data_IF_419927393526
#
_entry.id   IF_419927393526
#
_cell.length_a   1.000
_cell.length_b   1.000
_cell.length_c   1.000
_cell.angle_alpha   90.00
_cell.angle_beta   90.00
_cell.angle_gamma   90.00
#
_symmetry.space_group_name_H-M   'P 1'
#
loop_
_entity.id
_entity.type
_entity.pdbx_description
1 polymer ?
#
# COMPACT_ATOMS: atom_id res chain seq x y z
N UNK A 1 5.43 -19.51 -11.13
CA UNK A 1 5.45 -18.24 -11.47
C UNK A 1 6.08 -18.56 -12.92
N UNK A 2 5.87 -19.64 -13.45
CA UNK A 2 5.90 -19.47 -14.85
C UNK A 2 4.86 -18.69 -15.54
N UNK A 3 5.13 -17.18 -15.12
CA UNK A 3 4.72 -16.05 -16.36
C UNK A 3 4.87 -16.83 -17.48
N UNK A 4 3.62 -16.93 -18.55
CA UNK A 4 4.00 -16.63 -19.87
C UNK A 4 5.15 -15.27 -20.27
N UNK A 5 5.85 -15.53 -20.96
CA UNK A 5 7.11 -14.76 -20.79
C UNK A 5 7.21 -13.31 -21.67
N UNK A 6 6.04 -13.11 -22.10
CA UNK A 6 5.57 -11.82 -21.91
C UNK A 6 4.77 -10.77 -21.70
N UNK A 7 3.80 -11.35 -20.48
CA UNK A 7 2.90 -10.79 -20.13
C UNK A 7 3.44 -9.50 -18.89
N UNK A 8 2.54 -8.28 -19.13
CA UNK A 8 3.12 -7.53 -17.63
C UNK A 8 2.49 -7.87 -16.94
N UNK A 9 3.59 -7.42 -15.58
CA UNK A 9 3.05 -8.32 -14.26
C UNK A 9 2.56 -6.36 -13.43
N UNK A 10 0.99 -6.98 -13.07
CA UNK A 10 -0.23 -5.62 -12.06
C UNK A 10 0.52 -6.49 -10.38
N UNK A 11 1.21 -5.03 -9.49
CA UNK A 11 1.57 -5.43 -8.53
C UNK A 11 0.63 -4.90 -7.58
N UNK A 12 -0.09 -5.82 -6.48
CA UNK A 12 -0.73 -5.07 -5.57
C UNK A 12 -0.08 -5.30 -4.08
N UNK A 13 0.48 -4.50 -3.34
CA UNK A 13 0.90 -4.45 -1.82
C UNK A 13 0.26 -3.93 -0.78
N UNK A 14 -0.16 -4.60 0.08
CA UNK A 14 -1.12 -4.74 0.51
C UNK A 14 -0.37 -3.57 2.23
N UNK A 15 -1.63 -3.07 3.16
CA UNK A 15 -1.20 -2.42 4.34
C UNK A 15 -0.73 -3.52 5.47
N UNK A 16 -0.56 -2.79 6.38
CA UNK A 16 0.29 -3.36 7.83
C UNK A 16 1.85 -3.14 8.39
N UNK A 17 1.68 -1.50 8.00
CA UNK A 17 2.76 -1.15 9.10
C UNK A 17 4.31 -1.49 8.32
N UNK A 18 4.98 -1.86 9.31
CA UNK A 18 6.66 -1.99 9.53
C UNK A 18 6.38 -3.43 8.72
N UNK A 19 5.74 -4.70 9.24
CA UNK A 19 5.56 -5.29 8.79
C UNK A 19 5.38 -6.02 7.61
N UNK A 20 4.97 -5.32 6.87
CA UNK A 20 4.21 -5.21 5.46
C UNK A 20 5.44 -4.78 4.69
N UNK A 21 5.88 -3.46 5.12
CA UNK A 21 7.25 -3.19 4.44
C UNK A 21 8.41 -4.25 4.32
N UNK A 22 8.86 -4.97 5.30
CA UNK A 22 9.63 -6.17 5.45
C UNK A 22 9.31 -6.93 4.74
N UNK A 23 8.09 -7.73 4.71
CA UNK A 23 7.43 -9.20 3.93
C UNK A 23 7.31 -8.80 2.45
N UNK A 24 6.87 -7.41 2.23
CA UNK A 24 7.03 -7.25 0.98
C UNK A 24 8.11 -6.91 -0.06
N UNK A 25 9.16 -6.34 1.13
CA UNK A 25 10.44 -5.92 0.83
C UNK A 25 11.40 -7.82 0.22
N UNK A 26 11.21 -8.55 0.97
CA UNK A 26 11.55 -9.89 0.73
C UNK A 26 11.23 -10.47 -0.52
N UNK A 27 9.39 -10.53 -0.81
CA UNK A 27 8.80 -10.58 -1.71
C UNK A 27 9.34 -9.89 -3.27
N UNK A 28 9.91 -8.63 -2.97
CA UNK A 28 10.19 -7.76 -4.16
C UNK A 28 11.79 -8.30 -4.37
N UNK A 29 12.88 -8.84 -3.66
CA UNK A 29 13.89 -9.82 -3.69
C UNK A 29 14.07 -10.60 -4.45
N UNK A 30 12.86 -11.17 -4.21
CA UNK A 30 12.63 -13.26 -4.81
C UNK A 30 12.25 -12.61 -6.70
N UNK A 31 11.30 -11.59 -6.29
CA UNK A 31 10.99 -10.99 -8.01
C UNK A 31 12.26 -10.31 -8.86
N UNK A 32 13.26 -9.36 -8.03
CA UNK A 32 14.40 -9.26 -8.60
C UNK A 32 15.36 -10.66 -8.76
N UNK A 33 15.76 -11.42 -8.22
CA UNK A 33 16.50 -12.71 -7.99
C UNK A 33 16.23 -13.51 -9.59
N UNK A 34 14.80 -12.91 -9.95
CA UNK A 34 14.18 -13.97 -11.06
C UNK A 34 13.89 -12.68 -12.43
N UNK A 35 14.70 -11.77 -12.32
CA UNK A 35 14.55 -10.64 -13.06
C UNK A 35 13.19 -9.95 -13.33
N UNK A 36 12.22 -9.90 -12.88
CA UNK A 36 10.86 -9.62 -12.58
C UNK A 36 10.59 -8.32 -12.94
N UNK A 37 11.60 -7.15 -12.01
CA UNK A 37 10.92 -6.39 -11.81
C UNK A 37 11.02 -5.14 -13.60
N UNK A 38 11.63 -5.66 -14.19
CA UNK A 38 11.60 -5.02 -15.20
C UNK A 38 10.27 -4.98 -16.16
N UNK A 39 9.45 -6.06 -15.49
CA UNK A 39 8.29 -6.47 -16.31
C UNK A 39 7.00 -5.89 -15.56
N UNK A 40 7.33 -5.17 -14.40
CA UNK A 40 6.39 -4.61 -13.19
C UNK A 40 5.52 -3.35 -14.53
N UNK A 41 4.27 -3.27 -14.83
CA UNK A 41 4.17 -2.07 -15.61
C UNK A 41 3.41 -1.20 -14.56
N UNK A 42 2.83 -2.18 -13.36
CA UNK A 42 1.83 -1.13 -12.50
C UNK A 42 1.77 -1.72 -10.95
N UNK A 43 2.19 -0.73 -10.45
CA UNK A 43 2.09 -1.01 -8.79
C UNK A 43 0.84 -0.34 -8.02
N UNK A 44 0.02 -1.20 -7.68
CA UNK A 44 -1.33 -0.34 -6.14
C UNK A 44 -0.59 -0.54 -4.94
N UNK A 45 -0.45 0.40 -3.85
CA UNK A 45 -0.10 -0.01 -2.39
C UNK A 45 -1.04 1.22 -1.68
N UNK A 46 -0.83 -0.22 -0.53
CA UNK A 46 -1.67 0.76 0.52
C UNK A 46 -0.93 0.74 1.91
N UNK A 47 -1.29 1.41 2.59
CA UNK A 47 -0.06 2.20 3.73
C UNK A 47 1.28 1.70 3.58
N UNK A 48 1.49 0.28 4.86
CA UNK A 48 2.89 0.33 4.40
C UNK A 48 3.94 -0.54 3.59
N UNK A 49 2.82 -0.78 2.85
CA UNK A 49 3.11 -0.97 1.25
C UNK A 49 3.33 0.59 0.57
N UNK A 50 2.80 1.20 0.96
CA UNK A 50 2.97 2.70 0.17
C UNK A 50 4.29 3.54 0.61
N UNK A 51 4.82 3.20 2.05
CA UNK A 51 5.22 3.61 2.48
C UNK A 51 7.30 3.02 2.23
N UNK A 52 7.03 1.75 1.78
CA UNK A 52 8.00 0.84 1.28
C UNK A 52 8.04 1.55 0.22
N UNK A 53 7.41 1.64 -0.91
CA UNK A 53 7.70 1.93 -2.42
C UNK A 53 8.06 3.31 -2.09
N UNK A 54 7.62 4.13 -1.71
CA UNK A 54 8.86 5.66 -1.45
C UNK A 54 9.86 5.66 -1.26
N UNK A 55 10.25 4.56 -0.19
CA UNK A 55 11.64 4.27 0.00
C UNK A 55 12.65 3.61 -1.10
N UNK A 56 12.09 2.60 -1.74
CA UNK A 56 12.36 1.67 -3.52
C UNK A 56 12.41 2.97 -3.86
N UNK A 57 11.90 4.46 -4.39
CA UNK A 57 11.61 5.06 -5.45
C UNK A 57 12.72 6.20 -5.05
N UNK A 58 12.92 6.60 -3.77
CA UNK A 58 13.76 7.11 -3.23
C UNK A 58 15.27 6.69 -3.22
N UNK A 59 15.55 5.67 -3.00
CA UNK A 59 17.11 4.76 -3.24
C UNK A 59 17.35 4.86 -4.34
N UNK A 60 16.88 5.06 -5.74
CA UNK A 60 16.56 5.59 -7.29
C UNK A 60 16.54 6.60 -7.88
N UNK A 61 16.52 7.43 -7.32
CA UNK A 61 16.54 8.91 -7.56
C UNK A 61 14.88 8.60 -8.30
N UNK A 62 14.12 8.27 -7.73
CA UNK A 62 12.67 8.37 -7.75
C UNK A 62 12.35 7.99 -9.27
N UNK A 63 12.82 6.68 -9.21
CA UNK A 63 12.90 5.75 -10.80
C UNK A 63 12.17 4.51 -10.17
N UNK A 64 12.19 3.75 -10.99
CA UNK A 64 11.92 2.05 -10.96
C UNK A 64 13.15 1.56 -11.12
N UNK A 65 13.75 0.76 -9.81
CA UNK A 65 14.59 0.07 -10.30
C UNK A 65 14.76 -1.04 -11.07
N UNK A 66 15.64 -1.69 -11.49
CA UNK A 66 15.81 -2.69 -12.41
C UNK A 66 16.43 -3.63 -11.10
N UNK A 67 16.03 -5.23 -11.63
CA UNK A 67 16.20 -6.26 -10.72
C UNK A 67 17.73 -5.90 -9.99
N UNK A 68 18.59 -6.46 -11.03
CA UNK A 68 20.10 -5.63 -10.76
C UNK A 68 20.31 -4.66 -9.66
N UNK A 69 19.88 -3.02 -9.53
CA UNK A 69 20.27 -2.53 -9.07
C UNK A 69 18.96 -2.73 -7.54
N UNK A 70 18.30 -3.59 -7.53
CA UNK A 70 17.63 -3.33 -6.80
C UNK A 70 18.46 -4.87 -5.46
N UNK A 71 18.87 -5.73 -6.00
CA UNK A 71 19.54 -6.73 -5.42
C UNK A 71 20.48 -5.99 -4.89
N UNK A 72 21.95 -4.95 -5.31
CA UNK A 72 22.91 -4.71 -5.01
C UNK A 72 22.72 -3.65 -4.22
N UNK A 73 21.54 -2.20 -4.23
CA UNK A 73 21.96 -0.58 -3.59
C UNK A 73 20.16 -1.04 -2.95
N UNK A 74 19.56 -1.06 -3.47
CA UNK A 74 17.90 -1.07 -2.93
C UNK A 74 17.47 -1.50 -2.02
N UNK A 75 17.62 -3.11 -2.25
CA UNK A 75 17.34 -3.83 -0.91
C UNK A 75 18.05 -3.95 0.32
N UNK A 76 19.45 -3.65 0.36
CA UNK A 76 20.15 -3.29 1.69
C UNK A 76 19.79 -1.93 2.06
N UNK A 77 19.65 -1.09 1.49
CA UNK A 77 19.47 0.55 1.73
C UNK A 77 18.43 1.10 2.25
N UNK A 78 17.36 0.04 1.61
CA UNK A 78 15.97 0.15 2.09
C UNK A 78 16.18 -0.64 3.76
N UNK A 79 16.49 -1.65 3.70
CA UNK A 79 16.80 -2.85 4.53
C UNK A 79 17.41 -1.73 6.27
N UNK A 80 18.14 -1.63 5.74
CA UNK A 80 19.26 -0.16 6.26
C UNK A 80 18.25 0.74 7.42
N UNK A 81 17.44 1.84 6.56
CA UNK A 81 16.63 2.63 6.79
C UNK A 81 15.16 2.45 7.52
N UNK A 82 14.65 0.60 7.41
CA UNK A 82 14.10 0.36 7.96
C UNK A 82 14.49 -0.62 9.73
N UNK A 83 15.85 -0.88 9.61
CA UNK A 83 16.69 -0.79 11.12
C UNK A 83 17.48 0.10 11.68
N UNK A 84 17.61 1.40 11.16
CA UNK A 84 17.86 2.60 12.02
C UNK A 84 17.23 4.02 11.87
N UNK A 85 15.92 3.58 11.87
CA UNK A 85 14.89 5.21 11.77
C UNK A 85 13.40 4.62 12.14
N UNK A 86 12.74 4.95 13.51
CA UNK A 86 11.67 5.38 13.25
C UNK A 86 10.73 6.47 12.74
N UNK A 87 9.94 6.03 11.88
CA UNK A 87 8.77 7.05 11.17
C UNK A 87 8.19 7.53 12.22
N UNK A 88 7.58 6.52 13.57
CA UNK A 88 6.57 6.89 14.51
C UNK A 88 7.53 8.21 15.27
N UNK A 89 8.33 8.10 15.93
CA UNK A 89 9.36 8.43 16.74
C UNK A 89 9.66 9.73 15.67
N UNK A 90 9.70 9.92 14.63
CA UNK A 90 10.43 11.04 13.97
C UNK A 90 9.08 11.95 14.04
N UNK A 91 7.74 11.40 13.10
CA UNK A 91 6.37 11.81 13.30
C UNK A 91 6.36 12.30 14.88
N UNK A 92 6.73 12.13 15.88
CA UNK A 92 6.62 13.03 17.25
C UNK A 92 7.35 13.94 17.45
N UNK A 93 8.80 13.66 17.33
CA UNK A 93 9.64 14.59 17.15
C UNK A 93 9.38 16.25 16.50
N UNK A 94 8.76 15.86 15.36
CA UNK A 94 8.13 17.20 14.87
C UNK A 94 7.02 17.98 15.69
N UNK A 95 6.72 17.59 17.35
CA UNK A 95 6.34 17.94 18.47
C UNK A 95 7.34 18.81 18.88
N UNK A 96 8.41 18.68 18.76
CA UNK A 96 9.07 19.61 19.55
C UNK A 96 9.21 21.15 19.21
N UNK A 97 8.92 21.34 17.67
CA UNK A 97 8.86 22.56 17.32
C UNK A 97 7.47 23.06 17.13
N UNK A 98 7.30 24.33 17.87
CA UNK A 98 6.16 24.96 18.39
C UNK A 98 5.00 25.25 17.47
N UNK A 99 5.84 25.52 15.65
CA UNK A 99 4.64 25.60 15.30
C UNK A 99 3.94 24.38 14.35
N UNK A 100 4.29 23.27 14.60
CA UNK A 100 3.25 21.98 14.28
C UNK A 100 2.27 21.74 15.38
N UNK A 101 2.29 22.57 16.55
CA UNK A 101 1.36 22.23 17.54
C UNK A 101 0.17 22.26 16.99
N UNK A 102 -0.15 23.25 16.37
CA UNK A 102 -1.32 22.84 15.12
C UNK A 102 -1.94 21.69 14.32
N UNK A 103 -0.56 20.98 14.84
CA UNK A 103 -1.10 19.39 14.36
C UNK A 103 -1.12 18.63 15.16
N UNK A 104 -0.84 18.96 16.57
CA UNK A 104 -0.93 17.58 17.37
C UNK A 104 -2.57 16.68 17.75
N UNK A 105 -3.62 17.30 16.94
CA UNK A 105 -4.55 16.06 16.49
C UNK A 105 -5.12 16.00 15.38
N UNK A 106 -3.91 16.02 14.24
CA UNK A 106 -3.65 16.04 12.77
C UNK A 106 -2.33 15.02 12.62
N UNK A 107 -2.00 13.80 13.71
CA UNK A 107 -0.67 13.30 13.19
C UNK A 107 -0.49 12.86 11.56
N UNK A 108 -1.33 12.82 10.73
CA UNK A 108 -1.04 12.58 9.43
C UNK A 108 -0.16 13.62 9.04
N UNK A 109 -0.37 14.91 9.03
CA UNK A 109 0.44 16.08 9.00
C UNK A 109 1.87 15.72 9.61
N UNK A 110 1.88 15.60 10.72
CA UNK A 110 3.16 14.94 11.14
C UNK A 110 3.72 13.73 10.76
N UNK A 111 3.27 13.01 10.14
CA UNK A 111 3.64 12.07 9.33
C UNK A 111 4.12 12.42 7.46
N UNK A 112 3.52 13.14 7.01
CA UNK A 112 3.70 14.03 5.78
C UNK A 112 4.72 14.98 6.13
N UNK A 113 5.05 15.85 6.98
CA UNK A 113 6.16 16.94 7.48
C UNK A 113 7.09 15.39 7.90
N UNK A 114 7.60 14.42 8.51
CA UNK A 114 8.35 13.61 8.69
C UNK A 114 8.91 12.73 7.36
N UNK A 115 8.22 12.74 6.42
CA UNK A 115 8.18 11.74 4.99
C UNK A 115 9.32 12.93 4.38
N UNK A 116 8.61 14.26 4.49
CA UNK A 116 9.03 15.15 3.28
C UNK A 116 10.66 15.64 4.05
N UNK A 117 10.87 16.20 5.48
CA UNK A 117 11.90 16.69 6.18
C UNK A 117 12.58 15.74 6.29
N UNK A 118 13.15 14.43 6.88
CA UNK A 118 13.57 13.16 7.27
C UNK A 118 14.24 12.32 6.07
N UNK A 119 12.78 11.83 5.99
CA UNK A 119 12.92 10.69 4.90
C UNK A 119 13.32 11.49 3.39
N UNK A 120 13.19 12.55 3.30
CA UNK A 120 13.44 13.41 1.32
C UNK A 120 12.96 13.21 0.63
N UNK A 121 11.41 12.47 1.00
CA UNK A 121 10.38 11.86 0.58
C UNK A 121 9.61 13.51 -0.09
N UNK A 122 10.55 14.68 -0.13
CA UNK A 122 10.00 16.09 -0.87
C UNK A 122 9.86 16.24 -2.42
N UNK A 123 9.51 15.69 -3.14
CA UNK A 123 9.31 15.87 -3.92
C UNK A 123 7.90 15.45 -5.01
N UNK A 124 7.40 16.45 -6.05
CA UNK A 124 6.13 16.24 -6.52
C UNK A 124 6.23 14.57 -6.97
N UNK A 125 4.41 14.48 -7.06
CA UNK A 125 4.05 13.12 -8.14
C UNK A 125 4.45 13.00 -8.72
N UNK A 126 4.26 14.42 -9.39
CA UNK A 126 5.15 13.99 -11.40
C UNK A 126 6.61 13.93 -11.35
N UNK A 127 7.34 14.11 -10.40
CA UNK A 127 8.51 12.99 -10.51
C UNK A 127 8.97 12.04 -10.48
N UNK A 128 7.57 10.93 -9.94
CA UNK A 128 7.34 10.02 -10.53
C UNK A 128 7.38 9.16 -11.79
N UNK A 129 8.07 8.81 -12.19
CA UNK A 129 8.13 8.37 -13.81
C UNK A 129 6.72 7.70 -14.01
N UNK A 130 6.44 7.73 -15.42
CA UNK A 130 5.06 7.48 -15.73
C UNK A 130 4.94 5.84 -16.07
N UNK A 131 5.95 5.25 -15.84
CA UNK A 131 6.08 3.64 -15.64
C UNK A 131 7.03 3.31 -14.48
N UNK A 132 6.72 1.76 -13.61
CA UNK A 132 5.30 1.70 -13.84
C UNK A 132 4.24 2.55 -13.73
N UNK A 133 2.68 2.70 -13.74
CA UNK A 133 1.87 3.31 -13.46
C UNK A 133 2.09 3.14 -11.56
N UNK A 134 2.00 4.30 -11.06
CA UNK A 134 1.64 3.64 -8.95
C UNK A 134 0.55 4.52 -9.04
N UNK A 135 -0.38 3.58 -8.09
CA UNK A 135 -1.37 3.75 -7.94
C UNK A 135 -1.63 3.99 -6.43
N UNK A 136 -1.45 5.07 -5.59
CA UNK A 136 -1.26 5.46 -4.21
C UNK A 136 -2.49 5.49 -3.59
N UNK A 137 -3.02 4.66 -3.02
CA UNK A 137 -4.48 4.39 -2.34
C UNK A 137 -4.73 5.09 -1.26
N UNK A 138 -5.72 5.68 -1.15
CA UNK A 138 -6.40 5.88 0.29
C UNK A 138 -8.25 6.02 0.13
N UNK A 139 -8.80 6.50 1.25
CA UNK A 139 -10.22 6.24 1.51
C UNK A 139 -10.73 8.13 1.61
N UNK A 140 -11.59 8.23 0.40
CA UNK A 140 -12.21 9.80 0.95
C UNK A 140 -13.06 9.37 1.76
N UNK A 141 -13.52 10.42 3.39
CA UNK A 141 -14.11 9.90 4.36
C UNK A 141 -15.90 10.53 3.52
N UNK A 142 -15.81 11.71 2.62
CA UNK A 142 -16.99 12.33 2.15
C UNK A 142 -18.06 11.41 1.65
N UNK A 143 -17.25 10.43 1.05
CA UNK A 143 -18.22 9.09 0.05
C UNK A 143 -18.17 8.07 0.29
N UNK A 144 -16.62 7.59 0.99
CA UNK A 144 -16.01 6.57 1.37
C UNK A 144 -15.69 5.65 -0.18
N UNK A 145 -15.23 6.11 -0.84
CA UNK A 145 -14.91 5.78 -1.86
C UNK A 145 -13.01 5.84 -1.88
N UNK A 146 -12.59 4.51 -3.14
CA UNK A 146 -11.20 4.58 -3.19
C UNK A 146 -10.48 6.05 -3.67
N UNK A 147 -10.15 6.55 -2.98
CA UNK A 147 -9.06 8.00 -3.85
C UNK A 147 -7.61 7.43 -3.48
N UNK A 148 -7.43 7.96 -5.08
CA UNK A 148 -5.68 7.64 -5.55
C UNK A 148 -4.84 8.79 -5.49
N UNK A 149 -4.02 8.59 -5.12
CA UNK A 149 -2.84 9.65 -6.40
C UNK A 149 -2.44 8.69 -6.96
N UNK A 150 -1.79 8.82 -8.48
CA UNK A 150 -1.00 8.36 -9.66
C UNK A 150 -1.06 9.62 -10.40
N UNK A 151 0.46 9.64 -10.40
CA UNK A 151 1.43 10.51 -11.46
C UNK A 151 1.14 11.68 -11.20
N UNK A 152 0.45 12.39 -12.25
CA UNK A 152 0.09 14.19 -11.77
C UNK A 152 -1.33 14.00 -11.41
N UNK A 153 -2.20 12.76 -11.15
CA UNK A 153 -3.51 13.04 -11.52
C UNK A 153 -3.56 12.49 -9.87
N UNK A 154 -5.03 13.13 -9.21
CA UNK A 154 -5.81 12.66 -7.92
C UNK A 154 -7.27 12.49 -7.66
N UNK A 155 -7.67 11.77 -6.90
CA UNK A 155 -8.98 12.17 -6.62
C UNK A 155 -9.86 10.14 -7.01
N UNK A 156 -11.41 10.46 -7.35
CA UNK A 156 -11.98 9.45 -6.84
C UNK A 156 -13.06 9.28 -8.15
N UNK A 157 -13.84 8.10 -8.39
CA UNK A 157 -14.63 7.90 -9.26
C UNK A 157 -15.92 8.71 -9.06
N UNK A 158 -16.15 8.87 -8.25
CA UNK A 158 -17.41 9.50 -7.92
C UNK A 158 -17.32 10.88 -7.63
N UNK A 159 -16.08 11.42 -7.36
CA UNK A 159 -15.55 12.98 -7.13
C UNK A 159 -15.29 13.61 -8.33
N UNK A 160 -14.57 12.72 -9.31
CA UNK A 160 -14.01 13.25 -10.32
C UNK A 160 -12.54 12.80 -10.13
N UNK A 161 -11.66 13.51 -10.77
CA UNK A 161 -10.31 13.15 -10.97
C UNK A 161 -9.49 14.66 -11.42
N UNK A 162 -8.58 15.27 -10.56
CA UNK A 162 -7.93 16.60 -10.81
C UNK A 162 -6.80 16.44 -11.07
N UNK A 163 -6.02 17.47 -11.48
CA UNK A 163 -4.96 17.22 -12.06
C UNK A 163 -3.86 18.31 -10.78
N UNK A 164 -3.10 17.49 -10.19
CA UNK A 164 -1.98 17.85 -9.18
C UNK A 164 -0.71 17.64 -9.07
N UNK A 165 0.09 17.81 -10.17
CA UNK A 165 1.57 17.30 -10.61
C UNK A 165 2.27 18.01 -9.30
N UNK A 166 2.11 19.00 -8.34
CA UNK A 166 3.12 19.46 -7.90
C UNK A 166 2.87 19.24 -5.92
N UNK A 167 2.04 18.46 -6.33
CA UNK A 167 1.50 17.51 -4.92
C UNK A 167 2.49 16.56 -4.14
N UNK A 168 2.67 16.93 -2.71
CA UNK A 168 4.24 16.40 -2.10
C UNK A 168 4.33 14.99 -2.34
N UNK A 169 4.90 13.63 -3.02
CA UNK A 169 4.74 12.08 -2.42
C UNK A 169 4.36 11.85 -1.55
N UNK A 170 4.95 12.78 -0.22
CA UNK A 170 5.73 12.42 1.10
C UNK A 170 3.66 12.48 1.93
N UNK A 171 3.39 13.24 1.41
CA UNK A 171 2.00 13.34 1.82
C UNK A 171 0.98 12.33 1.30
N UNK A 172 1.14 12.13 0.23
CA UNK A 172 0.12 10.98 -0.36
C UNK A 172 0.46 9.84 0.45
N UNK A 173 1.87 9.48 0.58
CA UNK A 173 2.34 8.41 1.42
C UNK A 173 2.06 8.54 2.70
N UNK A 174 2.02 9.92 3.32
CA UNK A 174 1.19 9.92 4.51
C UNK A 174 -0.37 9.64 4.68
N UNK A 175 -1.14 9.77 3.60
CA UNK A 175 -3.22 9.47 3.21
C UNK A 175 -2.90 8.17 3.30
N UNK A 176 -2.03 7.72 2.76
CA UNK A 176 -2.18 6.03 2.76
C UNK A 176 -1.93 5.16 4.05
N UNK A 177 -0.82 6.07 4.58
CA UNK A 177 -0.75 5.34 5.96
C UNK A 177 -1.36 5.91 7.32
N UNK A 178 -2.57 6.75 7.28
CA UNK A 178 -3.52 7.17 7.49
C UNK A 178 -3.85 6.55 8.68
N UNK A 179 -3.79 5.23 9.60
CA UNK A 179 -4.62 4.51 10.27
C UNK A 179 -5.80 5.45 11.08
N UNK A 180 -7.14 5.30 10.95
CA UNK A 180 -7.87 6.15 11.65
C UNK A 180 -7.73 5.88 12.75
N UNK A 181 -7.19 4.81 13.69
CA UNK A 181 -7.11 4.97 15.65
C UNK A 181 -5.59 5.66 15.49
N UNK A 182 -4.98 5.84 14.42
CA UNK A 182 -3.41 6.40 15.20
C UNK A 182 -3.09 7.72 14.74
N UNK A 183 -3.60 8.28 13.31
CA UNK A 183 -3.26 9.64 12.78
C UNK A 183 -4.19 10.50 12.35
N UNK A 184 -5.66 10.24 12.21
CA UNK A 184 -6.65 10.89 11.72
C UNK A 184 -6.64 11.23 10.50
N UNK A 185 -7.47 11.81 9.75
CA UNK A 185 -7.18 12.17 7.99
C UNK A 185 -6.38 13.32 7.76
N UNK A 186 -6.43 13.51 6.67
CA UNK A 186 -5.18 14.32 6.02
C UNK A 186 -6.32 15.17 5.48
N UNK A 187 -6.53 16.21 5.71
CA UNK A 187 -7.52 17.24 4.73
C UNK A 187 -6.57 17.80 3.49
N UNK A 188 -7.12 17.46 2.78
CA UNK A 188 -6.79 17.88 1.33
C UNK A 188 -7.67 19.20 0.79
N UNK A 189 -7.82 20.53 0.32
CA UNK A 189 -7.96 21.40 -0.20
C UNK A 189 -8.46 21.08 -1.03
N UNK A 190 -9.97 20.52 -1.55
CA UNK A 190 -10.68 20.34 -2.85
C UNK A 190 -10.94 21.46 -3.78
N UNK A 191 -11.03 22.19 -3.22
CA UNK A 191 -11.31 24.02 -3.70
C UNK A 191 -9.76 24.47 -4.35
N UNK A 192 -8.93 24.54 -4.25
CA UNK A 192 -7.60 24.54 -5.35
C UNK A 192 -7.47 24.19 -6.03
N UNK A 193 -8.00 22.58 -6.66
CA UNK A 193 -8.15 22.07 -7.92
C UNK A 193 -9.00 21.85 -8.95
N UNK A 194 -8.93 21.83 -9.85
CA UNK A 194 -10.27 21.91 -11.02
C UNK A 194 -10.73 20.46 -11.16
N UNK A 195 -11.52 19.76 -10.50
CA UNK A 195 -12.26 18.59 -10.67
C UNK A 195 -12.82 18.73 -12.18
N UNK A 196 -12.53 16.91 -13.06
CA UNK A 196 -13.27 16.82 -13.74
C UNK A 196 -13.90 15.63 -13.53
N UNK A 197 -14.91 14.93 -13.83
CA UNK A 197 -15.44 13.78 -13.99
C UNK A 197 -16.26 13.60 -15.50
N UNK A 198 -16.36 11.95 -15.87
CA UNK A 198 -16.94 11.59 -17.00
C UNK A 198 -17.96 11.06 -16.68
N UNK A 199 -19.12 10.58 -17.38
CA UNK A 199 -19.72 9.43 -17.31
C UNK A 199 -19.53 8.51 -17.33
N UNK A 200 -19.82 7.39 -16.74
CA UNK A 200 -19.39 5.97 -17.27
C UNK A 200 -19.78 5.31 -18.83
N UNK A 201 -18.64 5.08 -18.81
CA UNK A 201 -18.05 4.51 -20.30
C UNK A 201 -18.35 5.70 -21.90
N UNK A 202 -18.30 6.89 -20.81
CA UNK A 202 -17.85 8.01 -22.03
C UNK A 202 -16.42 8.39 -22.22
N UNK A 203 -16.10 8.77 -23.84
CA UNK A 203 -14.84 8.38 -24.56
C UNK A 203 -13.78 9.35 -23.25
N UNK A 204 -12.25 8.66 -23.43
CA UNK A 204 -11.43 9.29 -22.86
C UNK A 204 -11.34 10.62 -23.22
N UNK A 205 -11.44 11.95 -22.81
CA UNK A 205 -11.15 13.36 -22.66
C UNK A 205 -12.16 14.02 -22.89
N UNK A 206 -13.69 13.03 -22.91
CA UNK A 206 -14.87 14.44 -22.68
C UNK A 206 -14.94 14.31 -21.11
N UNK A 207 -14.30 14.71 -20.09
CA UNK A 207 -14.45 15.01 -18.74
C UNK A 207 -14.96 16.47 -18.52
N UNK A 208 -16.00 16.24 -18.22
CA UNK A 208 -16.48 18.05 -17.69
C UNK A 208 -15.97 18.38 -16.36
N UNK A 209 -15.96 19.90 -16.63
CA UNK A 209 -15.46 20.46 -14.87
C UNK A 209 -16.67 20.12 -14.03
N UNK A 210 -16.57 19.85 -12.86
CA UNK A 210 -17.64 19.54 -11.99
C UNK A 210 -17.39 20.14 -10.62
N UNK A 211 -18.43 20.31 -9.69
CA UNK A 211 -18.04 21.03 -8.82
C UNK A 211 -18.51 19.98 -7.65
N UNK A 212 -17.27 19.77 -6.73
CA UNK A 212 -17.16 18.09 -5.79
C UNK A 212 -18.42 18.63 -4.34
N UNK A 213 -18.72 19.36 -4.52
CA UNK A 213 -19.39 19.86 -3.25
C UNK A 213 -18.77 20.22 -1.78
N UNK A 214 -17.37 19.98 -1.85
CA UNK A 214 -16.52 20.14 -0.93
C UNK A 214 -15.39 20.97 -0.96
N UNK A 215 -15.84 22.49 0.10
CA UNK A 215 -14.06 22.76 0.39
C UNK A 215 -12.89 21.75 0.86
N UNK A 216 -12.92 21.11 1.34
CA UNK A 216 -12.05 19.98 1.72
C UNK A 216 -12.46 18.55 1.66
N UNK A 217 -11.95 17.98 0.96
CA UNK A 217 -11.70 16.24 1.52
C UNK A 217 -10.77 15.56 3.00
N UNK A 218 -11.47 14.86 3.36
CA UNK A 218 -10.84 13.96 4.56
C UNK A 218 -10.28 12.63 3.90
N UNK A 219 -8.83 12.25 3.82
CA UNK A 219 -8.34 11.25 3.12
C UNK A 219 -8.17 10.55 4.41
N UNK A 220 -8.64 9.16 4.73
CA UNK A 220 -8.04 8.06 5.50
C UNK A 220 -6.63 7.53 4.87
N UNK A 221 -6.17 6.22 5.36
CA UNK A 221 -5.68 4.89 5.08
C UNK A 221 -6.82 4.17 4.08
N UNK A 222 -6.10 3.76 2.99
CA UNK A 222 -6.55 2.61 1.74
C UNK A 222 -6.97 1.60 2.40
N UNK A 223 -6.35 1.15 3.36
CA UNK A 223 -7.24 0.20 4.11
C UNK A 223 -8.27 -0.10 4.43
N UNK A 224 -9.26 1.16 5.12
CA UNK A 224 -10.64 1.36 4.73
C UNK A 224 -11.72 0.42 3.87
N UNK A 225 -11.01 1.18 2.54
CA UNK A 225 -11.83 0.72 1.23
C UNK A 225 -11.19 -0.83 0.95
N UNK A 226 -9.84 -0.90 0.51
CA UNK A 226 -9.63 -2.06 0.11
C UNK A 226 -7.74 -1.82 0.82
N UNK A 227 -7.87 -2.74 1.56
CA UNK A 227 -6.25 -3.25 2.13
C UNK A 227 -5.26 -3.86 1.38
N UNK A 228 -5.83 -5.00 0.33
CA UNK A 228 -4.73 -5.50 -0.69
C UNK A 228 -4.25 -4.66 -1.69
N UNK A 229 -5.31 -3.38 -1.77
CA UNK A 229 -4.75 -2.80 -3.16
C UNK A 229 -5.29 -3.13 -4.63
N UNK A 230 -6.11 -4.36 -4.73
CA UNK A 230 -6.24 -5.12 -5.74
C UNK A 230 -7.78 -4.14 -6.85
N UNK A 231 -8.17 -3.42 -6.21
CA UNK A 231 -9.06 -2.39 -6.29
C UNK A 231 -8.88 -2.44 -8.20
N UNK A 232 -7.76 -1.50 -8.44
CA UNK A 232 -7.06 -0.89 -9.69
C UNK A 232 -6.85 -1.89 -10.73
N UNK A 233 -6.64 -3.28 -10.33
CA UNK A 233 -6.09 -4.72 -11.61
C UNK A 233 -6.88 -5.33 -11.84
N UNK A 234 -8.55 -5.73 -10.47
CA UNK A 234 -9.22 -6.88 -10.21
C UNK A 234 -10.49 -6.20 -9.91
N UNK A 235 -11.84 -6.73 -10.54
CA UNK A 235 -13.20 -6.67 -10.45
C UNK A 235 -13.60 -7.95 -9.31
N UNK A 236 -13.28 -7.47 -8.08
CA UNK A 236 -14.06 -8.67 -7.35
C UNK A 236 -15.22 -9.15 -7.52
N UNK A 237 -16.54 -8.49 -7.88
CA UNK A 237 -17.29 -8.98 -7.92
C UNK A 237 -17.93 -9.41 -9.47
N UNK A 238 -16.97 -9.28 -10.58
CA UNK A 238 -16.68 -10.02 -11.68
C UNK A 238 -15.99 -11.41 -11.60
N UNK A 239 -14.96 -11.05 -11.31
CA UNK A 239 -13.83 -11.95 -10.86
C UNK A 239 -12.96 -12.02 -12.15
N UNK A 240 -12.85 -10.90 -12.44
CA UNK A 240 -12.13 -10.60 -13.90
C UNK A 240 -10.88 -9.35 -13.79
N UNK A 241 -9.61 -9.61 -14.62
CA UNK A 241 -8.76 -8.75 -14.41
C UNK A 241 -9.19 -7.21 -15.20
N UNK A 242 -9.19 -6.44 -14.67
CA UNK A 242 -9.30 -4.77 -15.73
C UNK A 242 -8.74 -4.51 -16.72
N UNK A 243 -7.58 -5.59 -17.13
CA UNK A 243 -6.65 -5.06 -18.11
C UNK A 243 -6.39 -6.61 -18.53
N UNK A 244 -6.90 -7.18 -19.60
CA UNK A 244 -6.63 -8.23 -20.47
C UNK A 244 -4.96 -8.48 -20.27
N UNK A 245 -4.67 -9.80 -20.46
CA UNK A 245 -2.80 -9.72 -20.33
C UNK A 245 -1.97 -9.53 -19.53
N UNK A 246 -2.55 -8.99 -18.19
CA UNK A 246 -1.58 -8.52 -16.86
C UNK A 246 -1.58 -9.81 -16.12
N UNK A 247 -0.36 -9.85 -15.76
CA UNK A 247 -0.14 -10.87 -14.52
C UNK A 247 -0.35 -10.49 -13.48
N UNK A 248 -1.05 -11.19 -12.13
CA UNK A 248 -1.72 -9.89 -11.80
C UNK A 248 -1.05 -10.80 -9.99
N UNK A 249 -0.19 -9.81 -9.39
CA UNK A 249 0.61 -10.31 -7.75
C UNK A 249 0.20 -9.74 -7.21
N UNK A 250 -0.53 -10.32 -5.81
CA UNK A 250 -1.08 -9.91 -4.63
C UNK A 250 -0.35 -10.28 -3.75
N UNK A 251 0.46 -9.51 -2.95
CA UNK A 251 1.08 -9.66 -2.04
C UNK A 251 0.44 -9.04 -0.57
N UNK A 252 0.44 -9.56 0.41
CA UNK A 252 -1.01 -9.48 1.43
C UNK A 252 0.05 -9.74 2.71
N UNK A 253 0.49 -8.95 3.42
CA UNK A 253 0.96 -8.49 4.92
C UNK A 253 -0.06 -8.15 5.87
N UNK A 254 -1.32 -7.86 5.50
CA UNK A 254 -2.22 -7.96 6.46
C UNK A 254 -2.33 -9.09 7.41
N UNK A 255 -2.25 -8.48 8.65
CA UNK A 255 -2.30 -8.89 9.80
C UNK A 255 -4.06 -10.19 10.10
N UNK A 256 -3.83 -11.69 10.41
CA UNK A 256 -5.22 -11.86 10.32
C UNK A 256 -5.82 -11.25 12.19
N UNK A 257 -6.99 -11.56 11.98
CA UNK A 257 -8.09 -11.55 12.93
C UNK A 257 -7.55 -12.66 13.70
N UNK A 258 -6.95 -12.02 15.35
CA UNK A 258 -6.79 -12.78 16.34
C UNK A 258 -8.37 -13.44 16.88
N UNK A 259 -8.28 -14.22 17.50
CA UNK A 259 -9.26 -15.68 17.85
C UNK A 259 -9.45 -14.86 19.44
N UNK A 260 -11.04 -15.08 19.64
CA UNK A 260 -11.19 -14.48 20.96
C UNK A 260 -11.26 -12.74 21.24
N UNK A 261 -12.39 -12.58 22.31
CA UNK A 261 -12.37 -11.42 23.03
C UNK A 261 -11.68 -10.80 24.08
N UNK A 262 -10.55 -9.92 23.93
CA UNK A 262 -9.63 -10.07 25.25
C UNK A 262 -10.31 -9.00 26.23
N UNK A 263 -12.39 -8.62 26.13
CA UNK A 263 -12.32 -7.46 27.33
C UNK A 263 -13.95 -7.71 27.62
N UNK A 264 -13.74 -6.79 28.18
CA UNK A 264 -15.21 -6.42 29.31
C UNK A 264 -15.96 -6.06 28.88
N UNK A 265 -17.49 -5.36 28.84
CA UNK A 265 -18.68 -4.95 28.57
C UNK A 265 -18.54 -3.35 28.03
N UNK A 266 -17.64 -2.42 29.01
CA UNK A 266 -17.07 -1.20 28.80
C UNK A 266 -15.88 -0.80 28.51
N UNK A 267 -14.99 -1.55 27.72
CA UNK A 267 -13.64 -1.47 27.48
C UNK A 267 -13.99 -0.88 25.61
N UNK A 268 -12.95 0.46 25.67
CA UNK A 268 -13.02 1.04 24.41
C UNK A 268 -12.40 0.43 23.24
N UNK A 269 -11.60 -0.65 23.38
CA UNK A 269 -10.74 -1.44 22.44
C UNK A 269 -12.11 -2.55 21.78
N UNK A 270 -13.19 -2.49 22.25
CA UNK A 270 -14.41 -3.27 21.54
C UNK A 270 -14.98 -2.40 20.55
N UNK A 271 -14.63 -0.97 20.35
CA UNK A 271 -14.91 -0.53 19.17
C UNK A 271 -13.65 -0.99 18.03
N UNK A 272 -12.52 -1.14 18.27
CA UNK A 272 -11.83 -1.69 17.78
C UNK A 272 -12.01 -2.81 16.96
N UNK A 273 -11.92 -3.76 18.14
CA UNK A 273 -12.52 -5.28 17.46
C UNK A 273 -13.53 -5.21 16.49
N UNK A 274 -14.62 -4.32 16.09
CA UNK A 274 -15.70 -4.72 15.69
C UNK A 274 -14.90 -4.39 14.03
N UNK A 275 -14.28 -2.65 14.39
CA UNK A 275 -13.54 -2.24 12.62
C UNK A 275 -12.60 -3.41 12.35
N UNK A 276 -11.84 -4.01 13.32
CA UNK A 276 -10.83 -5.46 13.06
C UNK A 276 -11.54 -6.29 12.57
N UNK A 277 -13.32 -6.70 12.81
CA UNK A 277 -14.14 -7.39 11.93
C UNK A 277 -14.31 -7.28 10.71
N UNK A 278 -14.60 -5.96 10.91
CA UNK A 278 -15.65 -5.45 9.46
C UNK A 278 -14.37 -5.33 8.15
N UNK A 279 -12.76 -4.53 8.64
CA UNK A 279 -12.12 -5.10 7.81
C UNK A 279 -11.46 -6.41 7.15
N UNK A 280 -11.29 -7.45 8.16
CA UNK A 280 -10.98 -8.52 8.17
C UNK A 280 -12.47 -9.12 6.51
N UNK A 281 -13.51 -9.01 7.10
CA UNK A 281 -14.45 -9.11 6.22
C UNK A 281 -13.97 -8.60 4.41
N UNK A 282 -14.09 -7.41 4.64
CA UNK A 282 -13.56 -6.88 3.52
C UNK A 282 -12.58 -7.26 2.29
N UNK A 283 -11.73 -7.58 3.45
CA UNK A 283 -10.11 -7.98 2.90
C UNK A 283 -10.76 -9.61 2.51
N UNK A 284 -10.96 -10.90 3.03
CA UNK A 284 -11.99 -11.75 3.06
C UNK A 284 -12.29 -12.42 1.66
N UNK A 285 -13.73 -11.31 1.80
CA UNK A 285 -14.12 -11.49 0.38
C UNK A 285 -13.29 -11.22 -1.24
N UNK A 286 -12.39 -10.11 -1.12
CA UNK A 286 -11.30 -10.12 -2.03
C UNK A 286 -10.11 -11.35 -2.13
N UNK A 287 -9.62 -11.94 -1.27
CA UNK A 287 -9.37 -12.97 -1.07
C UNK A 287 -9.76 -14.14 -1.98
N UNK A 288 -10.92 -14.81 -1.39
CA UNK A 288 -12.01 -15.29 -1.94
C UNK A 288 -11.64 -15.35 -3.51
N UNK A 289 -12.60 -14.03 -3.82
CA UNK A 289 -12.66 -13.98 -5.30
C UNK A 289 -11.18 -14.01 -6.37
N UNK A 290 -10.42 -13.68 -5.91
CA UNK A 290 -8.72 -13.48 -6.86
C UNK A 290 -8.62 -14.68 -6.63
N UNK A 291 -8.88 -15.53 -5.44
CA UNK A 291 -8.30 -17.10 -5.29
C UNK A 291 -9.37 -17.94 -6.30
N UNK A 292 -10.49 -17.82 -6.57
CA UNK A 292 -11.57 -18.32 -7.36
C UNK A 292 -10.74 -18.16 -8.79
N UNK A 293 -10.65 -16.75 -8.92
CA UNK A 293 -9.87 -16.22 -10.53
C UNK A 293 -9.22 -17.24 -10.64
N UNK A 294 -7.52 -17.48 -9.76
CA UNK A 294 -6.02 -18.18 -9.78
C UNK A 294 -6.98 -19.64 -10.34
N UNK A 295 -7.65 -20.20 -9.87
CA UNK A 295 -8.06 -21.57 -9.90
C UNK A 295 -8.81 -21.80 -11.06
N UNK A 296 -9.35 -20.90 -11.83
CA UNK A 296 -10.29 -20.96 -13.04
C UNK A 296 -8.96 -20.63 -13.81
N UNK A 297 -8.15 -19.76 -14.11
CA UNK A 297 -7.21 -19.29 -14.58
C UNK A 297 -5.77 -19.42 -14.36
N UNK A 298 -5.25 -20.91 -14.12
CA UNK A 298 -3.68 -21.17 -13.79
C UNK A 298 -2.34 -19.96 -14.34
N UNK A 299 -1.83 -19.34 -13.93
CA UNK A 299 -0.67 -18.71 -14.43
C UNK A 299 -1.41 -17.42 -14.70
N UNK A 300 -2.48 -17.49 -14.47
CA UNK A 300 -3.03 -15.61 -14.60
C UNK A 300 -2.33 -14.37 -13.99
N UNK A 301 -1.53 -15.39 -12.30
CA UNK A 301 -1.43 -14.00 -11.33
C UNK A 301 -0.59 -14.92 -9.88
N UNK A 302 -0.71 -14.66 -9.30
CA UNK A 302 -0.04 -15.19 -7.92
C UNK A 302 -0.90 -14.07 -6.59
N UNK A 303 -0.89 -15.02 -5.54
CA UNK A 303 -1.28 -14.18 -4.62
C UNK A 303 -0.41 -14.88 -3.29
N UNK A 304 0.45 -14.16 -2.23
CA UNK A 304 1.24 -14.05 -1.43
C UNK A 304 1.14 -13.70 -0.17
N UNK A 305 0.45 -15.10 0.36
CA UNK A 305 -0.31 -14.50 1.73
C UNK A 305 1.09 -14.46 2.98
N UNK A 306 0.68 -13.69 3.84
CA UNK A 306 1.91 -13.49 4.86
C UNK A 306 1.84 -15.01 5.87
N UNK A 307 0.33 -15.57 6.12
CA UNK A 307 0.05 -16.63 6.67
C UNK A 307 0.28 -17.98 5.89
N UNK A 308 0.68 -17.92 4.23
CA UNK A 308 1.29 -19.13 3.58
C UNK A 308 2.33 -19.83 4.40
N UNK A 309 1.96 -21.29 4.87
CA UNK A 309 2.94 -21.91 5.19
C UNK A 309 3.73 -22.81 4.49
N UNK A 310 4.87 -22.59 4.48
CA UNK A 310 6.02 -22.57 3.27
C UNK A 310 6.90 -23.61 4.18
N UNK A 311 6.85 -24.18 5.24
CA UNK A 311 7.24 -25.18 6.35
C UNK A 311 6.66 -26.23 6.61
N UNK A 312 5.27 -26.39 6.39
CA UNK A 312 4.10 -27.40 6.25
C UNK A 312 2.91 -26.38 7.70
N UNK A 313 2.30 -27.63 7.94
CA UNK A 313 1.21 -26.56 8.68
C UNK A 313 1.46 -26.07 9.85
N UNK A 314 2.39 -25.88 10.51
CA UNK A 314 3.05 -25.39 11.90
C UNK A 314 3.92 -24.44 11.46
N UNK A 315 3.99 -24.23 10.76
CA UNK A 315 5.03 -22.97 9.93
C UNK A 315 5.52 -21.89 11.30
N UNK A 316 6.62 -22.06 12.12
CA UNK A 316 6.72 -20.88 13.05
C UNK A 316 7.10 -19.60 11.96
N UNK A 317 7.31 -19.77 11.19
CA UNK A 317 7.61 -18.01 10.54
C UNK A 317 6.71 -17.56 10.04
N UNK A 318 5.53 -18.50 10.24
CA UNK A 318 4.26 -17.51 9.10
C UNK A 318 3.68 -17.50 10.28
N UNK A 319 3.80 -18.45 11.78
CA UNK A 319 3.21 -17.47 13.13
C UNK A 319 3.90 -16.22 13.72
N UNK A 320 4.99 -16.11 13.43
CA UNK A 320 5.96 -15.00 13.86
C UNK A 320 5.40 -13.95 12.72
N UNK A 321 5.57 -14.08 11.67
CA UNK A 321 5.57 -12.88 10.76
C UNK A 321 3.78 -12.13 10.94
N UNK A 322 3.09 -12.90 11.32
CA UNK A 322 1.37 -12.59 11.43
C UNK A 322 1.23 -12.53 12.52
N UNK A 323 1.98 -12.84 13.74
CA UNK A 323 1.75 -12.07 15.29
C UNK A 323 2.86 -10.75 15.18
N UNK A 324 3.41 -10.70 14.11
CA UNK A 324 4.44 -9.69 14.30
C UNK A 324 3.61 -7.81 14.44
N UNK A 325 3.46 -6.75 15.28
CA UNK A 325 2.83 -5.96 15.40
C UNK A 325 3.05 -5.06 14.30
N UNK A 326 1.54 -4.53 13.94
CA UNK A 326 1.39 -3.53 12.78
C UNK A 326 1.91 -2.00 13.67
N UNK A 327 3.13 -1.56 13.27
CA UNK A 327 3.34 -0.40 13.91
C UNK A 327 4.06 0.75 13.03
N UNK A 328 4.37 1.32 13.21
CA UNK A 328 5.82 2.63 12.43
C UNK A 328 6.81 2.57 13.24
N UNK A 329 7.53 1.55 14.04
CA UNK A 329 8.45 1.93 15.12
C UNK A 329 9.57 1.17 14.24
N UNK A 330 10.64 1.59 15.15
CA UNK A 330 12.01 0.72 14.25
C UNK A 330 11.77 -0.68 14.67
N UNK A 331 12.47 -1.10 13.25
CA UNK A 331 12.47 -2.88 13.33
C UNK A 331 14.07 -3.20 13.73
N UNK A 332 13.88 -4.29 14.81
CA UNK A 332 15.34 -4.87 14.86
C UNK A 332 15.78 -5.85 13.72
N UNK A 333 17.45 -5.86 13.42
CA UNK A 333 18.05 -5.99 12.32
C UNK A 333 17.62 -7.82 12.15
N UNK A 334 17.41 -8.61 13.38
CA UNK A 334 16.85 -9.57 13.22
C UNK A 334 15.25 -9.65 13.12
N UNK A 335 14.86 -9.18 13.33
CA UNK A 335 12.82 -9.08 13.05
C UNK A 335 12.71 -8.95 11.77
N UNK A 336 13.62 -7.73 10.99
CA UNK A 336 13.79 -7.63 9.42
C UNK A 336 14.20 -8.53 8.77
N UNK A 337 15.39 -9.40 9.54
CA UNK A 337 15.90 -10.54 8.44
C UNK A 337 14.87 -11.96 8.56
N UNK A 338 14.28 -12.05 9.73
CA UNK A 338 13.21 -12.86 9.81
C UNK A 338 11.99 -12.83 8.77
N UNK A 339 11.59 -11.37 8.84
CA UNK A 339 9.98 -11.09 7.91
C UNK A 339 10.80 -10.93 6.27
N UNK A 340 12.14 -10.60 6.16
CA UNK A 340 12.14 -10.43 4.80
C UNK A 340 12.63 -11.35 4.21
N UNK A 341 13.52 -12.36 4.82
CA UNK A 341 13.77 -13.93 4.64
C UNK A 341 12.53 -14.89 4.26
N UNK A 342 10.98 -14.45 4.86
CA UNK A 342 9.83 -15.45 5.31
C UNK A 342 9.49 -14.96 4.23
N UNK A 343 9.19 -13.34 3.56
CA UNK A 343 8.62 -13.36 2.52
C UNK A 343 9.12 -13.57 1.01
N UNK A 344 10.30 -13.36 1.35
CA UNK A 344 11.40 -14.21 -0.09
C UNK A 344 10.68 -15.23 -0.22
N UNK A 345 10.69 -16.11 1.23
CA UNK A 345 10.28 -17.55 1.24
C UNK A 345 8.89 -18.06 0.53
N UNK A 346 7.81 -17.06 0.97
CA UNK A 346 6.50 -17.30 0.42
C UNK A 346 6.61 -16.82 -1.20
N UNK A 347 6.98 -16.15 -1.73
CA UNK A 347 7.38 -15.66 -2.99
C UNK A 347 7.91 -17.40 -3.81
N UNK A 348 9.29 -17.85 -3.21
CA UNK A 348 9.35 -18.80 -3.72
C UNK A 348 8.20 -20.06 -3.90
N UNK A 349 7.88 -20.29 -2.51
CA UNK A 349 6.89 -21.38 -2.59
C UNK A 349 5.61 -21.13 -3.95
N UNK A 350 5.28 -19.42 -3.86
CA UNK A 350 3.99 -19.68 -4.54
C UNK A 350 4.73 -20.10 -6.02
N UNK A 351 5.70 -19.59 -6.97
CA UNK A 351 6.99 -20.33 -7.45
C UNK A 351 6.63 -22.04 -7.91
N UNK A 352 6.64 -22.27 -7.20
CA UNK A 352 6.87 -23.74 -7.52
C UNK A 352 4.91 -24.65 -7.06
N UNK A 353 4.04 -23.74 -7.05
CA UNK A 353 2.45 -24.16 -7.15
C UNK A 353 2.24 -23.93 -8.45
N UNK A 354 2.51 -22.67 -8.82
CA UNK A 354 1.89 -22.61 -10.33
C UNK A 354 3.16 -22.56 -11.37
#
# INVERSE_FOLDING_TARGET
MTVTASSPIALALSGGGIRAMAFHLGVLKHMAERGLLERVARISTVSGGSLLMGLIYRSCDFRWPTSQQFIDKTYPWVGEQLCSRSLQAGAFLQLLRPWNWRFCLSRSNLLALELRKNWGLDVPLSAIGLSPEWSINGTTAENGKRFRFKGSEIGDWELGYAQAPSFPLGSALAVSAAFPIGFGPLALRADTFTWKKRTWDAPKGSEQVVDVGFKRLHLYDGGLYDNLGVEPFFHPGKQQPKNAGDYIVVSDAGAPLPAGLRSGPLNPFRIKRMMDIMSEQSRALRIRAFTNYLQMNPGAGAQLLIGTPVSGPDCAEARFARSFPTSLKLLSRAGFERLAGYGHAVAKHAETRS
#
